data_IF_791811722104
#
_entry.id   IF_791811722104
#
_cell.length_a   1.000
_cell.length_b   1.000
_cell.length_c   1.000
_cell.angle_alpha   90.00
_cell.angle_beta   90.00
_cell.angle_gamma   90.00
#
_symmetry.space_group_name_H-M   'P 1'
#
loop_
_entity.id
_entity.type
_entity.pdbx_description
1 polymer ?
#
# COMPACT_ATOMS: atom_id res chain seq x y z
N UNK A 1 26.19 6.69 -73.91
CA UNK A 1 27.00 6.83 -72.14
C UNK A 1 26.15 7.73 -71.39
N UNK A 2 25.98 7.75 -70.19
CA UNK A 2 26.53 7.56 -69.15
C UNK A 2 26.15 9.25 -68.30
N UNK A 3 25.42 9.72 -67.50
CA UNK A 3 25.43 8.84 -65.94
C UNK A 3 24.36 9.33 -65.22
N UNK A 4 23.62 8.27 -64.64
CA UNK A 4 23.11 8.68 -63.95
C UNK A 4 23.27 8.67 -62.09
N UNK A 5 22.95 10.23 -61.71
CA UNK A 5 23.37 10.42 -60.13
C UNK A 5 22.06 10.27 -59.68
N UNK A 6 21.62 8.44 -59.31
CA UNK A 6 20.83 8.05 -58.56
C UNK A 6 21.73 9.00 -57.04
N UNK A 7 20.66 9.73 -56.26
CA UNK A 7 20.53 9.97 -55.01
C UNK A 7 19.88 9.24 -54.40
N UNK A 8 20.42 8.22 -53.95
CA UNK A 8 19.45 7.51 -52.86
C UNK A 8 19.58 7.96 -51.87
N UNK A 9 19.01 8.79 -51.15
CA UNK A 9 18.62 9.73 -49.59
C UNK A 9 17.59 8.23 -49.70
N UNK A 10 18.12 7.53 -48.19
CA UNK A 10 17.71 6.66 -47.78
C UNK A 10 16.45 7.35 -47.16
N UNK A 11 15.00 7.18 -47.62
CA UNK A 11 13.97 7.38 -46.65
C UNK A 11 13.72 6.82 -45.57
N UNK A 12 14.78 7.29 -44.54
CA UNK A 12 14.37 7.09 -43.27
C UNK A 12 12.72 7.96 -42.98
N UNK A 13 11.80 6.96 -42.91
CA UNK A 13 10.53 7.12 -42.32
C UNK A 13 10.30 8.18 -41.12
N UNK A 14 10.54 9.48 -41.31
CA UNK A 14 10.50 10.45 -40.45
C UNK A 14 8.36 10.36 -39.67
N UNK A 15 8.66 9.32 -38.70
CA UNK A 15 6.72 9.66 -38.60
C UNK A 15 6.63 11.09 -38.57
N UNK A 16 5.89 11.44 -39.41
CA UNK A 16 5.24 13.03 -39.62
C UNK A 16 4.22 12.92 -38.69
N UNK A 17 4.08 12.79 -37.56
CA UNK A 17 3.06 13.06 -36.49
C UNK A 17 2.66 14.36 -35.81
N UNK A 18 2.41 15.00 -37.38
CA UNK A 18 1.83 16.92 -37.73
C UNK A 18 0.15 16.53 -37.78
N UNK A 19 -0.22 16.50 -36.47
CA UNK A 19 -2.05 17.05 -36.69
C UNK A 19 -1.87 18.65 -36.63
N UNK A 20 -2.56 19.16 -37.43
CA UNK A 20 -2.86 20.37 -37.50
C UNK A 20 -3.72 20.46 -36.17
N UNK A 21 -3.18 20.99 -35.24
CA UNK A 21 -3.94 21.28 -33.78
C UNK A 21 -4.23 22.95 -33.77
N UNK A 22 -5.63 22.92 -33.78
CA UNK A 22 -6.10 24.40 -33.46
C UNK A 22 -5.21 24.59 -31.55
N UNK A 23 -5.04 25.90 -31.47
CA UNK A 23 -4.58 26.74 -30.08
C UNK A 23 -6.29 26.71 -29.60
N UNK A 24 -6.96 26.10 -29.24
CA UNK A 24 -7.78 26.09 -28.82
C UNK A 24 -7.75 25.59 -27.12
N UNK A 25 -7.91 25.91 -26.30
CA UNK A 25 -7.67 25.35 -24.55
C UNK A 25 -8.83 24.39 -24.15
N UNK A 26 -8.85 23.46 -24.45
CA UNK A 26 -9.94 22.33 -24.10
C UNK A 26 -9.27 21.16 -23.03
N UNK A 27 -8.80 21.82 -21.65
CA UNK A 27 -7.62 20.78 -21.31
C UNK A 27 -7.80 19.48 -20.80
N UNK A 28 -7.03 18.31 -20.88
CA UNK A 28 -7.33 17.36 -20.97
C UNK A 28 -6.52 16.53 -20.03
N UNK A 29 -6.68 15.61 -18.89
CA UNK A 29 -5.74 14.84 -18.96
C UNK A 29 -5.17 13.21 -19.30
N UNK A 30 -3.87 12.97 -19.60
CA UNK A 30 -3.71 11.86 -20.84
C UNK A 30 -3.17 10.94 -19.61
N UNK A 31 -3.30 9.59 -20.21
CA UNK A 31 -3.17 8.49 -19.68
C UNK A 31 -1.26 8.54 -19.26
N UNK A 32 -0.44 8.52 -19.46
CA UNK A 32 1.04 9.51 -19.22
C UNK A 32 1.11 10.30 -17.73
N UNK A 33 -0.15 10.25 -17.22
CA UNK A 33 -0.34 11.26 -16.32
C UNK A 33 0.23 13.24 -16.37
N UNK A 34 0.10 13.43 -17.70
CA UNK A 34 0.48 15.03 -18.51
C UNK A 34 -1.21 15.50 -18.57
N UNK A 35 -0.82 16.59 -18.38
CA UNK A 35 -1.98 17.57 -18.71
C UNK A 35 -1.98 18.54 -19.85
N UNK A 36 -2.41 17.87 -21.37
CA UNK A 36 -2.18 18.53 -22.91
C UNK A 36 -3.38 19.37 -22.59
N UNK A 37 -3.05 20.84 -23.46
CA UNK A 37 -3.80 22.01 -23.75
C UNK A 37 -5.32 21.36 -24.13
N UNK A 38 -5.13 20.77 -25.20
CA UNK A 38 -6.25 19.95 -25.70
C UNK A 38 -5.95 18.28 -26.01
N UNK A 39 -6.84 17.53 -26.29
CA UNK A 39 -6.82 16.48 -27.14
C UNK A 39 -6.45 16.14 -28.09
N UNK A 40 -5.90 16.90 -29.15
CA UNK A 40 -5.34 17.16 -30.37
C UNK A 40 -4.12 16.74 -30.15
N UNK A 41 -3.41 17.87 -28.76
CA UNK A 41 -2.40 17.87 -28.77
C UNK A 41 -1.31 16.60 -28.05
N UNK A 42 -2.41 15.89 -26.73
CA UNK A 42 -2.31 14.92 -26.78
C UNK A 42 -2.23 13.56 -27.77
N UNK A 43 -2.54 13.43 -28.74
CA UNK A 43 -2.47 12.52 -29.59
C UNK A 43 -1.45 13.05 -30.72
N UNK A 44 -0.83 14.10 -31.15
CA UNK A 44 0.18 14.53 -31.25
C UNK A 44 1.64 14.08 -31.02
N UNK A 45 1.51 14.41 -29.16
CA UNK A 45 2.33 13.99 -28.30
C UNK A 45 2.32 11.86 -28.08
N UNK A 46 1.07 11.51 -28.59
CA UNK A 46 0.92 9.73 -28.51
C UNK A 46 2.29 9.40 -29.80
N UNK A 47 1.72 10.41 -30.91
CA UNK A 47 2.68 9.55 -32.13
C UNK A 47 3.89 10.16 -32.13
N UNK A 48 4.15 11.81 -31.74
CA UNK A 48 5.73 11.59 -31.91
C UNK A 48 6.76 11.08 -30.63
N UNK A 49 5.91 10.47 -29.66
CA UNK A 49 7.04 9.52 -28.86
C UNK A 49 6.85 8.31 -28.70
N UNK A 50 5.94 7.78 -29.97
CA UNK A 50 5.50 6.68 -30.15
C UNK A 50 4.76 5.71 -29.15
N UNK A 51 4.24 6.65 -28.40
CA UNK A 51 3.90 5.73 -26.77
C UNK A 51 2.02 6.09 -27.25
N UNK A 52 1.83 4.45 -26.25
CA UNK A 52 0.19 4.89 -26.27
C UNK A 52 -0.58 5.88 -25.28
N UNK A 53 -0.39 6.80 -25.69
CA UNK A 53 -0.82 7.99 -24.37
C UNK A 53 -2.64 8.56 -25.08
N UNK A 54 -3.55 8.45 -24.18
CA UNK A 54 -5.02 7.93 -24.28
C UNK A 54 -5.81 9.25 -23.25
N UNK A 55 -6.62 10.13 -23.83
CA UNK A 55 -7.08 10.74 -22.86
C UNK A 55 -7.89 9.72 -22.10
N UNK A 56 -7.84 10.07 -20.68
CA UNK A 56 -8.48 9.46 -19.43
C UNK A 56 -10.00 10.18 -19.08
N UNK A 57 -9.70 12.37 -18.60
CA UNK A 57 -10.38 12.18 -18.66
C UNK A 57 -10.38 13.79 -18.65
N UNK A 58 -11.63 14.81 -18.77
CA UNK A 58 -11.53 16.08 -18.98
C UNK A 58 -10.76 17.10 -17.92
N UNK A 59 -10.29 18.35 -18.40
CA UNK A 59 -9.51 19.13 -17.24
C UNK A 59 -8.41 18.73 -17.10
N UNK A 60 -7.33 19.38 -16.40
CA UNK A 60 -6.47 18.87 -16.14
C UNK A 60 -6.13 17.59 -15.05
N UNK A 61 -5.07 17.11 -15.14
CA UNK A 61 -4.51 15.93 -13.90
C UNK A 61 -5.11 16.13 -12.77
N UNK A 62 -5.44 15.53 -12.06
CA UNK A 62 -5.54 15.13 -10.39
C UNK A 62 -4.27 15.24 -10.31
N UNK A 63 -3.51 16.72 -9.54
CA UNK A 63 -2.40 15.84 -8.53
C UNK A 63 -2.51 14.70 -7.32
N UNK A 64 -1.85 13.68 -7.19
CA UNK A 64 -2.65 13.02 -5.83
C UNK A 64 -1.56 14.15 -4.86
N UNK A 65 -1.91 14.38 -3.57
CA UNK A 65 -0.93 15.39 -2.20
C UNK A 65 -1.07 16.47 -2.45
N UNK A 66 -1.75 17.14 -2.86
CA UNK A 66 -2.50 18.60 -2.75
C UNK A 66 -3.67 18.61 -1.54
N UNK A 67 -3.71 17.61 -0.99
CA UNK A 67 -4.66 17.92 0.41
C UNK A 67 -3.75 17.81 1.68
N UNK A 68 -4.06 18.98 2.24
CA UNK A 68 -3.60 18.90 3.74
C UNK A 68 -4.26 18.20 4.19
N UNK A 69 -3.86 17.22 5.18
CA UNK A 69 -4.65 15.87 6.14
C UNK A 69 -3.87 16.53 7.56
N UNK A 70 -5.71 17.00 8.72
CA UNK A 70 -5.11 17.15 9.82
C UNK A 70 -4.66 16.01 10.52
N UNK A 71 -3.49 16.54 11.16
CA UNK A 71 -2.59 14.98 11.76
C UNK A 71 -3.62 14.70 13.40
N UNK A 72 -5.20 14.45 12.82
CA UNK A 72 -6.23 13.88 14.19
C UNK A 72 -6.13 12.29 13.60
N UNK A 73 -5.67 11.10 14.39
CA UNK A 73 -5.49 10.23 14.37
C UNK A 73 -7.15 9.30 14.37
N UNK A 74 -7.75 8.93 13.65
CA UNK A 74 -9.12 8.12 13.31
C UNK A 74 -9.07 7.01 11.94
N UNK A 75 -8.23 6.14 13.06
CA UNK A 75 -7.54 5.37 11.84
C UNK A 75 -8.74 4.29 10.66
N UNK A 76 -7.86 4.26 9.62
CA UNK A 76 -8.99 3.26 8.86
C UNK A 76 -8.23 2.17 7.98
N UNK A 77 -8.64 1.27 7.85
CA UNK A 77 -8.06 0.01 7.39
C UNK A 77 -8.19 -0.17 5.88
N UNK A 78 -7.60 0.08 4.77
CA UNK A 78 -7.38 0.31 3.39
C UNK A 78 -7.59 -1.44 3.11
N UNK A 79 -8.13 -1.32 1.75
CA UNK A 79 -7.91 -3.23 1.00
C UNK A 79 -6.76 -4.06 0.73
N UNK A 80 -5.91 -3.10 1.01
CA UNK A 80 -4.72 -3.53 0.76
C UNK A 80 -3.97 -4.03 1.88
N UNK A 81 -4.73 -3.89 3.29
CA UNK A 81 -4.65 -4.48 4.47
C UNK A 81 -3.37 -3.17 5.36
N UNK A 82 -3.05 -2.09 4.56
CA UNK A 82 -2.52 -0.90 4.96
C UNK A 82 -3.33 -0.27 6.38
N UNK A 83 -3.06 -0.41 7.62
CA UNK A 83 -3.53 1.15 7.98
C UNK A 83 -2.89 2.49 7.82
N UNK A 84 -3.84 3.52 7.67
CA UNK A 84 -3.92 4.74 7.28
C UNK A 84 -4.53 5.48 8.59
N UNK A 85 -4.13 6.68 9.37
CA UNK A 85 -3.98 7.50 10.42
C UNK A 85 -5.52 7.88 10.52
N UNK A 86 -5.65 7.88 9.32
CA UNK A 86 -7.41 8.83 8.84
C UNK A 86 -7.74 8.56 7.65
N UNK A 87 -8.69 8.78 7.49
CA UNK A 87 -9.64 8.75 5.92
C UNK A 87 -8.91 9.73 4.65
N UNK A 88 -8.05 10.83 5.41
CA UNK A 88 -7.79 11.84 4.01
C UNK A 88 -6.44 10.92 4.22
N UNK A 89 -5.10 10.38 4.86
CA UNK A 89 -4.27 9.42 4.16
C UNK A 89 -4.87 8.61 3.41
N UNK A 90 -5.91 8.09 3.63
CA UNK A 90 -6.34 7.15 2.51
C UNK A 90 -6.73 6.84 1.27
N UNK A 91 -7.51 8.54 1.51
CA UNK A 91 -7.81 9.24 -0.16
C UNK A 91 -6.57 9.88 -1.10
N UNK A 92 -5.55 10.04 -0.06
CA UNK A 92 -4.56 10.11 -0.79
C UNK A 92 -3.37 9.25 -1.50
N UNK A 93 -3.37 7.96 -0.65
CA UNK A 93 -2.62 6.92 -0.94
C UNK A 93 -4.12 6.14 -2.14
N UNK A 94 -5.31 6.27 -1.94
CA UNK A 94 -6.36 5.64 -2.90
C UNK A 94 -6.01 6.19 -4.39
N UNK A 95 -5.59 7.73 -4.25
CA UNK A 95 -5.09 8.76 -5.58
C UNK A 95 -3.91 8.52 -6.23
N UNK A 96 -3.14 7.64 -5.39
CA UNK A 96 -1.47 7.38 -6.38
C UNK A 96 -1.65 5.90 -6.79
N UNK A 97 -2.61 5.10 -5.65
CA UNK A 97 -2.77 3.52 -6.18
C UNK A 97 -4.46 3.86 -5.99
N UNK A 98 -5.19 3.26 -7.26
CA UNK A 98 -6.56 3.28 -7.14
C UNK A 98 -7.49 1.80 -7.08
N UNK A 99 -6.26 1.29 -6.97
CA UNK A 99 -6.77 -0.17 -6.09
C UNK A 99 -6.60 -0.29 -4.51
N UNK A 100 -6.41 0.91 -4.31
CA UNK A 100 -6.75 0.67 -2.44
C UNK A 100 -8.24 1.31 -2.00
N UNK A 101 -8.76 1.00 -1.59
CA UNK A 101 -10.08 0.97 -1.52
C UNK A 101 -10.70 1.27 0.50
N UNK A 102 -11.45 2.08 1.14
CA UNK A 102 -11.82 1.85 2.41
C UNK A 102 -12.54 0.03 2.38
N UNK A 103 -11.85 -0.71 3.56
CA UNK A 103 -12.27 -1.49 4.16
C UNK A 103 -12.89 -1.43 4.99
N UNK A 104 -12.21 -0.70 5.85
CA UNK A 104 -13.30 -1.27 7.61
C UNK A 104 -12.46 -0.08 8.40
N UNK A 105 -13.60 0.83 8.99
CA UNK A 105 -12.90 1.54 9.96
C UNK A 105 -12.24 0.81 11.73
N UNK A 106 -11.48 1.70 11.60
CA UNK A 106 -10.35 1.32 12.28
C UNK A 106 -9.32 0.89 11.63
N UNK A 107 -8.21 0.15 12.92
CA UNK A 107 -6.71 -0.25 11.91
C UNK A 107 -7.13 -1.65 11.56
N UNK A 108 -6.41 -1.95 10.38
CA UNK A 108 -6.22 -3.06 9.86
C UNK A 108 -6.02 -4.46 11.10
N UNK A 109 -7.12 -5.15 11.58
CA UNK A 109 -6.56 -6.15 12.04
C UNK A 109 -5.49 -7.08 11.91
N UNK A 110 -4.19 -7.11 12.20
CA UNK A 110 -3.26 -8.17 12.03
C UNK A 110 -4.55 -9.09 12.67
N UNK A 111 -4.24 -10.67 12.35
CA UNK A 111 -5.33 -11.88 12.72
C UNK A 111 -5.04 -12.41 14.30
N UNK A 112 -5.08 -11.24 15.01
CA UNK A 112 -4.75 -11.53 16.65
C UNK A 112 -6.36 -11.37 16.99
N UNK A 113 -7.49 -10.98 15.89
CA UNK A 113 -9.02 -11.14 16.74
C UNK A 113 -9.14 -12.63 17.81
N UNK A 114 -8.61 -12.48 19.04
CA UNK A 114 -9.07 -13.10 19.95
C UNK A 114 -10.19 -13.59 20.02
N UNK A 115 -10.77 -14.34 18.59
CA UNK A 115 -12.54 -14.68 18.79
C UNK A 115 -12.92 -14.02 19.53
N UNK A 116 -13.95 -13.19 19.03
CA UNK A 116 -15.50 -12.43 19.97
C UNK A 116 -16.21 -13.82 20.30
N UNK A 117 -16.02 -15.16 20.11
CA UNK A 117 -16.58 -16.25 20.52
C UNK A 117 -16.17 -16.78 22.13
N UNK A 118 -15.54 -16.08 22.73
CA UNK A 118 -15.51 -16.19 24.10
C UNK A 118 -15.74 -15.94 25.28
N UNK A 119 -16.88 -16.36 25.65
CA UNK A 119 -17.63 -16.17 26.99
C UNK A 119 -17.39 -16.34 28.10
N UNK A 120 -17.66 -15.64 29.30
CA UNK A 120 -17.33 -16.07 30.62
C UNK A 120 -18.18 -17.16 31.35
N UNK A 121 -17.44 -18.45 31.56
CA UNK A 121 -17.96 -19.46 32.01
C UNK A 121 -18.02 -19.82 33.36
N UNK A 122 -19.40 -19.87 33.89
CA UNK A 122 -20.09 -20.34 35.18
C UNK A 122 -19.40 -22.19 35.73
N UNK A 123 -18.54 -22.41 36.65
CA UNK A 123 -17.86 -23.37 37.24
C UNK A 123 -19.19 -24.42 37.33
N UNK A 124 -19.43 -24.85 36.73
CA UNK A 124 -20.91 -26.01 36.97
C UNK A 124 -20.34 -27.11 36.31
N UNK A 125 -19.86 -28.36 37.39
CA UNK A 125 -19.33 -29.55 36.31
C UNK A 125 -20.82 -29.99 35.73
N UNK A 126 -20.65 -30.54 34.70
CA UNK A 126 -21.35 -31.27 33.80
C UNK A 126 -20.80 -31.30 32.15
N UNK A 127 -20.15 -32.34 32.38
CA UNK A 127 -18.79 -32.78 31.62
C UNK A 127 -19.33 -32.95 30.33
N UNK A 128 -18.15 -33.02 29.06
CA UNK A 128 -18.60 -33.08 27.78
C UNK A 128 -17.04 -33.73 27.30
N UNK A 129 -17.53 -34.67 25.95
CA UNK A 129 -16.48 -35.03 25.83
C UNK A 129 -16.23 -34.52 24.49
N UNK A 130 -14.77 -33.89 23.88
CA UNK A 130 -14.67 -33.09 22.39
C UNK A 130 -14.06 -34.08 21.47
N UNK A 131 -13.96 -33.68 20.24
CA UNK A 131 -13.08 -34.62 19.67
C UNK A 131 -11.80 -34.83 19.44
N UNK A 132 -11.05 -34.01 20.48
CA UNK A 132 -9.80 -34.07 20.69
C UNK A 132 -9.53 -34.97 21.88
N UNK A 133 -10.44 -35.44 22.12
CA UNK A 133 -10.46 -36.70 23.43
C UNK A 133 -10.25 -36.15 24.70
N UNK A 134 -10.27 -34.80 24.86
CA UNK A 134 -10.40 -34.14 26.01
C UNK A 134 -11.69 -34.01 26.63
N UNK A 135 -11.83 -34.29 28.13
CA UNK A 135 -13.22 -33.62 28.68
C UNK A 135 -13.40 -32.43 29.28
N UNK A 136 -14.38 -31.62 28.98
CA UNK A 136 -14.41 -30.24 29.61
C UNK A 136 -15.32 -30.05 30.37
N UNK A 137 -15.47 -29.44 31.41
CA UNK A 137 -16.14 -29.13 32.52
C UNK A 137 -17.58 -29.11 32.13
N UNK A 138 -17.91 -28.34 31.37
CA UNK A 138 -19.20 -27.94 30.41
C UNK A 138 -18.96 -27.34 29.00
N UNK A 139 -20.05 -27.46 28.84
CA UNK A 139 -20.53 -27.15 27.36
C UNK A 139 -20.35 -25.77 26.94
N UNK A 140 -19.92 -24.52 27.68
CA UNK A 140 -19.04 -23.53 28.12
C UNK A 140 -17.70 -23.18 27.66
N UNK A 141 -17.20 -23.94 28.39
CA UNK A 141 -15.43 -24.16 28.36
C UNK A 141 -15.15 -25.00 26.83
N UNK A 142 -15.85 -26.34 26.82
CA UNK A 142 -15.95 -26.57 25.27
C UNK A 142 -16.09 -25.61 23.99
N UNK A 143 -16.84 -24.73 23.83
CA UNK A 143 -17.12 -23.17 22.93
C UNK A 143 -15.90 -22.65 23.00
N UNK A 144 -15.30 -22.30 24.14
CA UNK A 144 -14.22 -21.03 24.58
C UNK A 144 -13.45 -22.15 23.67
N UNK A 145 -12.74 -23.00 24.19
CA UNK A 145 -12.13 -23.82 23.28
C UNK A 145 -12.11 -24.36 22.11
N UNK A 146 -13.37 -24.67 21.51
CA UNK A 146 -13.45 -24.47 19.64
C UNK A 146 -13.37 -23.28 19.43
N UNK A 147 -13.59 -22.00 20.39
CA UNK A 147 -13.55 -20.53 19.50
C UNK A 147 -11.96 -20.47 19.67
N UNK A 148 -11.16 -21.08 20.14
CA UNK A 148 -9.70 -21.19 19.71
C UNK A 148 -9.29 -22.07 18.38
N UNK A 149 -9.89 -23.11 18.30
CA UNK A 149 -9.42 -24.06 17.88
C UNK A 149 -11.24 -24.83 16.92
N UNK A 150 -11.09 -24.58 16.06
CA UNK A 150 -12.45 -24.43 14.98
C UNK A 150 -12.67 -26.12 14.79
N UNK A 151 -11.66 -26.86 15.13
CA UNK A 151 -11.25 -28.64 14.76
C UNK A 151 -11.99 -28.99 16.10
N UNK A 152 -11.89 -28.41 17.26
CA UNK A 152 -12.56 -29.04 18.39
C UNK A 152 -14.15 -29.06 18.13
N UNK A 153 -15.20 -30.36 18.39
CA UNK A 153 -16.58 -30.46 18.25
C UNK A 153 -16.47 -31.47 19.11
N UNK A 154 -18.25 -30.94 19.91
CA UNK A 154 -18.20 -31.92 20.79
C UNK A 154 -18.47 -33.45 20.44
N UNK A 155 -18.58 -34.96 21.26
CA UNK A 155 -18.53 -35.56 20.55
C UNK A 155 -19.69 -36.24 21.82
N UNK A 156 -19.75 -36.04 22.84
CA UNK A 156 -20.75 -36.62 23.47
C UNK A 156 -21.04 -36.01 24.83
N UNK A 157 -21.87 -35.97 25.70
CA UNK A 157 -22.28 -35.55 27.01
C UNK A 157 -21.25 -36.85 27.56
N UNK A 158 -20.99 -36.03 28.93
CA UNK A 158 -19.90 -36.86 30.06
C UNK A 158 -18.52 -37.09 29.80
N UNK A 159 -17.55 -37.61 30.53
CA UNK A 159 -16.29 -37.83 30.71
C UNK A 159 -16.28 -38.55 28.92
N UNK A 160 -14.82 -38.33 28.53
CA UNK A 160 -14.37 -38.84 27.63
C UNK A 160 -13.75 -40.84 27.98
N UNK A 161 -14.22 -41.09 27.49
CA UNK A 161 -14.20 -43.08 27.63
C UNK A 161 -12.94 -43.79 27.28
N UNK A 162 -11.42 -42.80 27.57
CA UNK A 162 -10.35 -43.22 26.61
C UNK A 162 -8.61 -43.48 27.35
N UNK A 163 -8.69 -44.79 27.92
CA UNK A 163 -7.42 -45.30 28.39
C UNK A 163 -5.91 -44.65 27.22
N UNK A 164 -5.29 -43.61 27.63
CA UNK A 164 -4.16 -43.41 27.50
C UNK A 164 -3.74 -41.76 27.13
N UNK A 165 -2.88 -41.03 28.02
CA UNK A 165 -1.61 -40.34 27.90
C UNK A 165 -2.99 -39.05 28.50
N UNK A 166 -3.39 -39.06 30.12
CA UNK A 166 -3.50 -37.71 30.85
C UNK A 166 -2.52 -36.87 30.46
N UNK A 167 -2.31 -35.27 29.94
CA UNK A 167 -1.90 -34.09 30.41
C UNK A 167 -3.09 -33.47 30.89
N UNK A 168 -3.18 -34.44 32.13
CA UNK A 168 -4.46 -33.49 33.04
C UNK A 168 -3.28 -32.35 33.03
N UNK A 169 -3.62 -30.92 32.62
CA UNK A 169 -3.49 -29.53 32.89
C UNK A 169 -4.36 -29.29 33.73
N UNK A 170 -4.83 -29.31 34.67
CA UNK A 170 -4.84 -28.81 35.94
C UNK A 170 -4.70 -27.14 36.22
N UNK A 171 -5.47 -26.55 35.74
CA UNK A 171 -5.13 -25.13 36.00
C UNK A 171 -6.24 -24.08 35.84
N UNK A 172 -7.04 -24.09 37.07
CA UNK A 172 -7.66 -22.85 37.49
C UNK A 172 -7.06 -22.19 37.84
N UNK A 173 -6.85 -20.47 37.86
CA UNK A 173 -6.05 -19.78 38.30
C UNK A 173 -7.05 -19.23 39.70
N UNK A 174 -6.74 -19.68 40.82
CA UNK A 174 -6.92 -19.03 42.40
C UNK A 174 -6.40 -18.35 43.32
N UNK A 175 -6.33 -17.46 43.14
CA UNK A 175 -5.45 -16.54 43.98
C UNK A 175 -5.02 -16.56 45.51
N UNK A 176 -3.60 -16.58 45.70
CA UNK A 176 -3.13 -16.47 46.76
C UNK A 176 -1.87 -15.32 46.77
N UNK A 177 -2.09 -14.47 47.86
CA UNK A 177 -1.61 -13.18 48.38
C UNK A 177 -0.29 -13.59 48.96
N UNK A 178 1.20 -13.18 48.44
CA UNK A 178 2.37 -12.64 49.69
C UNK A 178 3.19 -11.14 49.22
N UNK A 179 2.78 -10.77 50.32
CA UNK A 179 3.48 -9.73 50.63
C UNK A 179 5.16 -10.23 50.75
N UNK A 180 5.76 -9.63 49.51
CA UNK A 180 7.31 -9.22 50.37
C UNK A 180 8.03 -8.14 49.72
N UNK A 181 7.82 -7.21 51.00
CA UNK A 181 8.67 -5.89 50.61
C UNK A 181 10.00 -5.83 50.60
N UNK A 182 10.86 -5.60 49.47
CA UNK A 182 12.41 -5.38 49.34
C UNK A 182 12.16 -4.08 48.25
N UNK A 183 12.46 -2.92 48.44
CA UNK A 183 13.12 -1.88 47.71
C UNK A 183 14.33 -2.27 46.66
N UNK A 184 14.66 -1.90 45.52
CA UNK A 184 15.58 -1.70 44.75
C UNK A 184 15.14 -0.69 43.50
N UNK A 185 15.92 0.71 43.55
CA UNK A 185 15.96 1.65 42.72
C UNK A 185 17.08 1.27 41.67
N UNK A 186 17.16 0.56 40.12
CA UNK A 186 17.58 1.13 39.46
C UNK A 186 16.70 1.92 38.08
N UNK A 187 17.15 2.57 37.41
CA UNK A 187 16.92 3.18 36.29
C UNK A 187 17.48 2.13 35.21
N UNK A 188 17.22 1.81 33.55
CA UNK A 188 18.19 2.06 32.42
C UNK A 188 16.98 3.31 31.73
N UNK A 189 18.19 4.71 31.51
CA UNK A 189 17.92 5.52 30.51
C UNK A 189 18.78 4.49 29.54
N UNK A 190 17.87 4.24 28.45
CA UNK A 190 18.73 3.94 27.03
C UNK A 190 18.18 5.10 25.97
N UNK A 191 18.99 6.14 25.95
CA UNK A 191 19.02 6.98 24.84
C UNK A 191 18.96 6.57 23.59
N UNK A 192 18.07 6.79 22.44
CA UNK A 192 18.18 7.04 20.85
C UNK A 192 18.62 8.61 20.90
N UNK A 193 19.28 8.85 19.95
CA UNK A 193 20.01 9.75 19.83
C UNK A 193 19.14 10.23 18.56
N UNK A 194 19.12 11.42 17.70
CA UNK A 194 18.32 12.12 17.22
C UNK A 194 19.48 12.21 15.43
N UNK A 195 18.86 11.38 14.53
CA UNK A 195 19.36 11.55 13.55
C UNK A 195 18.97 12.95 12.60
N UNK A 196 19.73 13.90 12.77
CA UNK A 196 19.73 14.84 12.14
C UNK A 196 19.91 14.66 10.41
N UNK A 197 19.64 15.19 9.44
CA UNK A 197 19.64 14.98 7.95
C UNK A 197 18.63 16.35 7.53
N UNK A 198 19.33 17.44 7.47
CA UNK A 198 18.48 18.38 7.20
C UNK A 198 18.71 18.00 5.57
N UNK A 199 17.76 18.95 5.39
CA UNK A 199 16.92 19.35 3.99
C UNK A 199 17.72 19.96 3.19
N UNK A 200 18.60 19.83 2.23
CA UNK A 200 18.62 21.13 1.37
C UNK A 200 17.93 21.63 0.49
N UNK A 201 17.07 22.16 0.10
CA UNK A 201 16.64 22.44 -0.56
C UNK A 201 17.28 23.14 -1.85
N UNK A 202 17.56 23.01 -3.35
CA UNK A 202 17.83 23.89 -4.20
C UNK A 202 16.63 24.31 -4.88
N UNK A 203 16.33 25.09 -5.41
CA UNK A 203 15.47 25.88 -6.16
C UNK A 203 15.94 25.79 -7.52
N UNK A 204 15.42 25.48 -9.35
CA UNK A 204 15.86 26.28 -10.31
C UNK A 204 17.20 26.69 -10.63
N UNK A 205 17.35 26.25 -11.99
CA UNK A 205 17.77 27.17 -13.10
C UNK A 205 17.98 26.24 -13.71
N UNK A 206 17.32 26.26 -15.15
CA UNK A 206 18.07 25.29 -16.56
C UNK A 206 17.70 26.56 -17.44
N UNK A 207 19.23 27.39 -17.70
CA UNK A 207 19.20 28.47 -18.74
C UNK A 207 19.24 27.55 -20.06
N UNK A 208 18.68 27.46 -20.74
CA UNK A 208 19.21 26.90 -22.38
C UNK A 208 20.17 27.86 -22.70
N UNK A 209 21.38 27.43 -23.19
CA UNK A 209 22.20 27.98 -23.64
C UNK A 209 22.24 27.22 -25.44
N UNK A 210 21.98 28.33 -26.20
CA UNK A 210 22.02 27.76 -27.87
C UNK A 210 23.51 29.11 -27.77
N UNK A 211 23.80 28.45 -29.13
CA UNK A 211 25.11 28.37 -29.58
C UNK A 211 26.59 28.76 -29.40
N UNK A 212 27.05 27.16 -29.87
CA UNK A 212 28.28 27.73 -30.58
C UNK A 212 28.86 26.80 -31.60
N UNK A 213 28.24 27.59 -32.85
CA UNK A 213 29.08 27.24 -34.09
C UNK A 213 30.42 26.10 -34.42
N UNK A 214 29.67 25.85 -35.56
CA UNK A 214 30.00 24.98 -36.80
C UNK A 214 31.41 26.32 -37.26
N UNK A 215 32.18 25.30 -37.07
CA UNK A 215 34.02 25.91 -37.60
C UNK A 215 35.06 24.96 -37.94
N UNK A 216 34.66 23.91 -38.79
CA UNK A 216 35.87 22.93 -39.43
C UNK A 216 35.09 22.55 -40.78
N UNK A 217 36.18 23.03 -41.34
CA UNK A 217 36.33 22.42 -42.86
C UNK A 217 36.09 23.20 -44.10
N UNK A 218 37.25 24.37 -44.03
CA UNK A 218 37.02 25.19 -45.71
C UNK A 218 38.51 25.56 -45.14
N UNK A 219 39.40 24.66 -45.40
CA UNK A 219 40.94 24.72 -46.01
C UNK A 219 41.05 23.54 -47.36
N UNK A 220 40.38 23.43 -48.19
CA UNK A 220 40.98 23.22 -49.92
C UNK A 220 40.05 23.79 -50.69
N UNK A 221 40.68 24.92 -51.17
CA UNK A 221 40.59 25.17 -52.92
C UNK A 221 40.39 26.57 -53.41
N UNK A 222 41.27 26.69 -53.94
CA UNK A 222 41.52 28.23 -54.90
C UNK A 222 42.00 29.44 -53.70
N UNK A 223 43.50 29.25 -53.69
CA UNK A 223 44.58 30.42 -54.53
C UNK A 223 45.72 30.13 -54.16
#
# INVERSE_FOLDING_TARGET
MQLKHLFLVAGVAAAQCELGCTDIVDYVCASDGLTYNNSCLAKVAACSQKKNITVVSKGECKTCGQAACTKIYNPVCGSDGTTFDNECLLKIASCTNTSIKLASNGTCQESTSKSNCKTQCIDLYKPVCASNGQTYSNDCYLKNAACDDSTITKVSDGECTGESNSTTTTKAPSTTVENSVSSTTESPKTTVAPTTTAAKSASATVIASVATTIFVALFSLLA
#
